data_IF_164356389214
#
_entry.id   IF_164356389214
#
_cell.length_a   1.000
_cell.length_b   1.000
_cell.length_c   1.000
_cell.angle_alpha   90.00
_cell.angle_beta   90.00
_cell.angle_gamma   90.00
#
_symmetry.space_group_name_H-M   'P 1'
#
loop_
_entity.id
_entity.type
_entity.pdbx_description
1 polymer ?
#
# COMPACT_ATOMS: atom_id res chain seq x y z
N UNK A 1 7.63 23.73 2.13
CA UNK A 1 7.71 22.34 3.29
C UNK A 1 9.19 21.96 2.95
N UNK A 2 10.38 21.75 4.13
CA UNK A 2 11.20 21.20 3.64
C UNK A 2 11.52 19.95 4.02
N UNK A 3 10.65 18.64 3.10
CA UNK A 3 10.79 17.53 3.80
C UNK A 3 11.97 16.46 2.86
N UNK A 4 12.80 16.30 3.11
CA UNK A 4 13.68 15.39 2.93
C UNK A 4 13.33 14.08 2.52
N UNK A 5 13.00 13.67 1.01
CA UNK A 5 12.65 12.38 1.20
C UNK A 5 13.67 11.09 0.74
N UNK A 6 14.45 11.52 0.72
CA UNK A 6 16.24 10.82 0.59
C UNK A 6 16.52 10.28 1.76
N UNK A 7 16.51 8.70 1.53
CA UNK A 7 17.28 8.00 2.56
C UNK A 7 16.17 7.97 4.10
N UNK A 8 14.99 8.14 4.02
CA UNK A 8 14.01 8.32 4.68
C UNK A 8 12.87 7.47 5.08
N UNK A 9 13.01 7.10 6.12
CA UNK A 9 11.68 5.62 6.59
C UNK A 9 11.24 6.53 7.29
N UNK A 10 9.47 6.17 6.45
CA UNK A 10 7.95 7.06 7.41
C UNK A 10 7.15 6.46 8.13
N UNK A 11 6.68 5.94 9.25
CA UNK A 11 5.83 5.02 9.65
C UNK A 11 4.51 5.60 9.97
N UNK A 12 3.25 5.14 9.08
CA UNK A 12 2.08 6.14 8.73
C UNK A 12 1.37 5.34 7.68
N UNK A 13 0.21 6.05 8.08
CA UNK A 13 -0.98 5.74 7.15
C UNK A 13 -0.28 6.12 5.45
N UNK A 14 -0.05 5.14 4.57
CA UNK A 14 0.58 5.78 3.43
C UNK A 14 -0.29 6.95 2.21
N UNK A 15 -1.57 6.88 2.49
CA UNK A 15 -2.72 7.68 1.84
C UNK A 15 -2.40 9.13 2.72
N UNK A 16 -1.90 9.26 3.67
CA UNK A 16 -2.17 10.57 4.18
C UNK A 16 -0.51 10.85 4.10
N UNK A 17 0.46 10.42 4.07
CA UNK A 17 1.65 10.33 3.92
C UNK A 17 1.91 11.26 2.19
N UNK A 18 1.54 10.16 1.43
CA UNK A 18 1.54 10.30 -0.01
C UNK A 18 1.08 11.96 -0.01
N UNK A 19 -0.16 12.37 0.70
CA UNK A 19 -0.72 13.77 0.02
C UNK A 19 0.42 14.45 0.27
N UNK A 20 1.16 14.57 1.52
CA UNK A 20 2.44 15.43 1.66
C UNK A 20 3.28 15.79 0.72
N UNK A 21 3.34 14.40 -0.28
CA UNK A 21 4.64 14.61 -1.46
C UNK A 21 4.27 15.26 -2.35
N UNK A 22 5.07 16.47 -3.15
CA UNK A 22 4.86 17.15 -4.12
C UNK A 22 4.77 16.70 -5.56
N UNK A 23 3.97 16.39 -6.45
CA UNK A 23 3.99 16.42 -7.86
C UNK A 23 5.28 15.95 -8.48
N UNK A 24 5.26 14.57 -9.35
CA UNK A 24 6.59 14.21 -10.22
C UNK A 24 7.70 14.61 -9.69
N UNK A 25 7.78 13.62 -8.05
CA UNK A 25 8.75 13.87 -6.86
C UNK A 25 9.97 12.12 -7.40
N UNK A 26 9.36 11.68 -7.71
CA UNK A 26 9.84 9.77 -7.58
C UNK A 26 10.04 9.49 -9.20
N UNK A 27 10.89 8.88 -9.02
CA UNK A 27 11.61 7.58 -10.84
C UNK A 27 10.81 6.30 -10.46
N UNK A 28 10.91 5.66 -9.58
CA UNK A 28 10.54 4.49 -9.68
C UNK A 28 9.48 4.53 -7.59
N UNK A 29 8.55 3.63 -8.38
CA UNK A 29 8.11 3.24 -6.78
C UNK A 29 7.62 1.78 -6.73
N UNK A 30 7.86 1.16 -5.82
CA UNK A 30 7.69 -0.52 -5.80
C UNK A 30 6.42 0.04 -4.06
N UNK A 31 5.30 -0.80 -4.50
CA UNK A 31 4.14 -0.66 -4.03
C UNK A 31 3.97 -2.52 -3.67
N UNK A 32 3.70 -2.31 -2.20
CA UNK A 32 3.48 -3.86 -1.70
C UNK A 32 1.71 -3.53 -1.64
N UNK A 33 0.88 -3.28 -1.51
CA UNK A 33 -0.50 -3.21 -1.13
C UNK A 33 -0.99 -4.05 -0.28
N UNK A 34 -1.92 -3.69 0.73
CA UNK A 34 -3.08 -4.66 1.09
C UNK A 34 -4.07 -5.56 -0.12
N UNK A 35 -3.84 -6.93 0.07
CA UNK A 35 -4.61 -7.66 -0.82
C UNK A 35 -5.75 -7.95 0.06
N UNK A 36 -6.90 -7.45 0.59
CA UNK A 36 -7.88 -7.97 1.14
C UNK A 36 -8.36 -9.34 1.68
N UNK A 37 -7.16 -9.81 2.06
CA UNK A 37 -7.03 -11.33 2.15
C UNK A 37 -8.49 -12.14 3.40
N UNK A 38 -8.77 -11.32 4.08
CA UNK A 38 -9.84 -11.67 4.89
C UNK A 38 -9.69 -12.95 5.09
N UNK A 39 -8.62 -13.30 6.38
CA UNK A 39 -8.48 -14.85 6.44
C UNK A 39 -8.95 -14.76 7.84
N UNK A 40 -9.50 -15.64 8.14
CA UNK A 40 -10.34 -15.75 9.23
C UNK A 40 -10.55 -16.81 10.06
N UNK A 41 -9.26 -17.70 9.69
CA UNK A 41 -8.71 -18.82 9.86
C UNK A 41 -7.20 -19.57 9.53
N UNK A 42 -6.96 -20.23 10.69
CA UNK A 42 -5.29 -20.83 10.48
C UNK A 42 -5.82 -21.45 9.35
N UNK A 43 -3.88 -21.04 8.30
CA UNK A 43 -3.39 -21.61 7.20
C UNK A 43 -3.15 -23.01 7.69
N UNK A 44 -2.72 -23.99 6.70
CA UNK A 44 -1.85 -25.28 6.43
C UNK A 44 -1.00 -24.87 5.60
N UNK A 45 0.27 -25.34 6.06
CA UNK A 45 1.66 -25.19 5.38
C UNK A 45 1.65 -26.77 4.49
N UNK A 46 2.05 -27.14 3.64
CA UNK A 46 2.25 -27.89 2.77
C UNK A 46 2.73 -28.96 4.01
N UNK A 47 3.13 -29.25 4.60
CA UNK A 47 3.97 -30.26 5.79
C UNK A 47 2.95 -30.31 6.77
N UNK A 48 1.61 -29.79 6.55
CA UNK A 48 0.58 -29.45 7.64
C UNK A 48 0.85 -28.77 9.32
N UNK A 49 1.61 -28.37 9.06
CA UNK A 49 2.03 -26.94 10.06
C UNK A 49 0.98 -26.06 10.06
N UNK A 50 0.45 -26.05 10.91
CA UNK A 50 -0.46 -24.51 11.04
C UNK A 50 0.33 -23.24 11.04
N UNK A 51 -0.57 -22.24 10.03
CA UNK A 51 0.08 -21.02 10.18
C UNK A 51 -1.04 -19.90 10.26
N UNK A 52 -0.85 -18.79 10.82
CA UNK A 52 -1.99 -18.07 11.46
C UNK A 52 -2.44 -16.61 10.26
N UNK A 53 -3.34 -17.23 9.64
CA UNK A 53 -3.89 -16.07 8.66
C UNK A 53 -3.62 -14.56 8.58
N UNK A 54 -3.47 -14.11 7.93
CA UNK A 54 -3.45 -12.06 7.62
C UNK A 54 -4.28 -11.82 8.57
N UNK A 55 -4.68 -11.19 9.06
CA UNK A 55 -6.18 -10.85 10.21
C UNK A 55 -5.91 -9.21 10.57
N UNK A 56 -5.10 -8.43 10.01
CA UNK A 56 -5.00 -7.18 10.40
C UNK A 56 -6.15 -6.43 9.75
N UNK A 57 -6.63 -4.85 10.35
CA UNK A 57 -7.69 -4.52 10.06
C UNK A 57 -7.35 -3.72 8.38
N UNK A 58 -5.87 -3.23 8.47
CA UNK A 58 -5.59 -2.85 6.92
C UNK A 58 -5.81 -3.69 5.93
N UNK A 59 -5.89 -4.61 6.54
CA UNK A 59 -5.91 -5.87 4.84
C UNK A 59 -7.14 -6.11 5.17
N UNK A 60 -8.57 -5.57 5.64
CA UNK A 60 -9.84 -6.18 5.71
C UNK A 60 -10.57 -5.14 4.97
N UNK A 61 -11.31 -5.24 4.36
CA UNK A 61 -12.32 -4.11 3.73
C UNK A 61 -13.48 -4.78 3.44
N UNK A 62 -14.42 -3.58 4.01
CA UNK A 62 -16.08 -4.41 4.50
C UNK A 62 -16.71 -5.16 3.21
N UNK A 63 -16.31 -4.45 1.43
CA UNK A 63 -16.68 -4.89 0.86
C UNK A 63 -15.77 -4.45 -0.69
N UNK A 64 -16.00 -5.02 -2.00
CA UNK A 64 -15.03 -4.50 -3.25
C UNK A 64 -14.88 -3.29 -3.21
N UNK A 65 -16.39 -2.99 -2.75
CA UNK A 65 -16.25 -1.33 -3.43
C UNK A 65 -15.53 -0.51 -2.45
N UNK A 66 -15.55 -0.67 -1.16
CA UNK A 66 -14.09 0.28 -0.13
C UNK A 66 -12.80 -0.69 -0.83
N UNK A 67 -12.79 -1.53 -1.00
CA UNK A 67 -11.55 -1.96 -1.46
C UNK A 67 -11.14 -1.44 -3.10
N UNK A 68 -11.79 -1.07 -3.82
CA UNK A 68 -11.45 -0.21 -5.40
C UNK A 68 -11.73 0.94 -5.18
N UNK A 69 -12.37 1.65 -4.29
CA UNK A 69 -11.71 3.29 -3.78
C UNK A 69 -10.29 3.83 -3.34
N UNK A 70 -10.23 1.69 -2.63
CA UNK A 70 -9.14 2.35 -1.56
C UNK A 70 -7.75 1.87 -2.84
N UNK A 71 -8.00 1.13 -3.70
CA UNK A 71 -6.74 1.16 -4.40
C UNK A 71 -6.93 2.31 -5.76
N UNK A 72 -8.02 2.87 -6.13
CA UNK A 72 -8.00 3.85 -6.87
C UNK A 72 -7.23 5.04 -6.32
N UNK A 73 -7.79 5.47 -4.68
CA UNK A 73 -7.23 6.55 -3.79
C UNK A 73 -5.33 6.10 -3.79
N UNK A 74 -4.78 5.01 -3.68
CA UNK A 74 -3.81 5.29 -3.73
C UNK A 74 -2.69 5.02 -4.85
N UNK A 75 -3.23 4.55 -5.86
CA UNK A 75 -2.64 4.63 -7.27
C UNK A 75 -2.76 6.20 -7.68
N UNK A 76 -4.04 6.23 -7.50
CA UNK A 76 -3.69 8.30 -7.85
C UNK A 76 -3.01 8.81 -7.45
N UNK A 77 -2.63 9.13 -5.99
CA UNK A 77 -1.60 9.41 -5.53
C UNK A 77 -0.38 8.90 -6.14
N UNK A 78 0.02 7.88 -6.41
CA UNK A 78 1.20 7.44 -7.18
C UNK A 78 1.55 7.91 -8.20
N UNK A 79 0.71 7.97 -9.16
CA UNK A 79 0.70 8.12 -10.32
C UNK A 79 1.24 9.81 -10.29
N UNK A 80 0.80 10.57 -9.29
CA UNK A 80 0.87 11.98 -8.82
C UNK A 80 2.08 12.30 -8.94
N UNK A 81 2.66 11.65 -7.44
CA UNK A 81 4.01 12.26 -7.45
C UNK A 81 5.24 11.12 -8.24
N UNK A 82 4.94 10.26 -8.77
CA UNK A 82 5.60 10.13 -10.15
C UNK A 82 6.22 10.64 -11.20
N UNK A 83 7.29 10.94 -11.37
CA UNK A 83 7.62 11.73 -12.60
C UNK A 83 7.20 11.52 -13.97
N UNK A 84 7.10 12.29 -15.02
CA UNK A 84 6.55 11.65 -16.09
C UNK A 84 6.98 10.60 -16.84
N UNK A 85 8.23 10.21 -16.77
CA UNK A 85 9.42 9.22 -16.88
C UNK A 85 9.30 7.96 -16.29
N UNK A 86 8.53 7.97 -14.83
CA UNK A 86 8.73 7.13 -14.04
C UNK A 86 8.46 5.70 -13.99
N UNK A 87 8.23 5.04 -13.45
CA UNK A 87 7.66 3.69 -12.97
C UNK A 87 7.28 3.68 -11.90
N UNK A 88 6.09 2.64 -11.58
CA UNK A 88 5.64 1.60 -10.68
C UNK A 88 5.60 -0.02 -10.76
N UNK A 89 6.27 -0.46 -9.68
CA UNK A 89 6.21 -1.89 -9.90
C UNK A 89 4.88 -2.31 -8.48
#
# INVERSE_FOLDING_TARGET
>A
MNINFKNNLINGDSLKELKKIPNETFDLIFADPPYNLQLKSELTRPDRSKVLGVNEKWDQFENFKKYDDFTYSWLSECRRVLKKNGAIW
#
